data_IF_676085496407
#
_entry.id   IF_676085496407
#
_cell.length_a   1.000
_cell.length_b   1.000
_cell.length_c   1.000
_cell.angle_alpha   90.00
_cell.angle_beta   90.00
_cell.angle_gamma   90.00
#
_symmetry.space_group_name_H-M   'P 1'
#
loop_
_entity.id
_entity.type
_entity.pdbx_description
1 polymer ?
#
# COMPACT_ATOMS: atom_id res chain seq x y z
N UNK A 1 26.75 15.02 -22.53
CA UNK A 1 27.95 15.06 -21.33
C UNK A 1 27.21 15.05 -19.73
N UNK A 2 26.15 15.89 -19.14
CA UNK A 2 25.85 15.90 -18.20
C UNK A 2 25.16 14.84 -18.08
N UNK A 3 24.76 13.86 -18.27
CA UNK A 3 23.81 12.31 -18.15
C UNK A 3 24.87 11.56 -18.10
N UNK A 4 26.58 11.63 -18.78
CA UNK A 4 27.37 10.75 -18.63
C UNK A 4 28.52 11.02 -17.43
N UNK A 5 28.15 12.18 -16.51
CA UNK A 5 29.17 12.45 -15.60
C UNK A 5 27.93 11.71 -14.40
N UNK A 6 26.94 11.73 -14.74
CA UNK A 6 25.80 10.88 -13.42
C UNK A 6 25.80 9.53 -13.50
N UNK A 7 26.64 8.87 -13.98
CA UNK A 7 26.69 7.23 -14.41
C UNK A 7 28.16 6.77 -13.98
N UNK A 8 29.08 7.69 -13.06
CA UNK A 8 30.32 7.48 -12.37
C UNK A 8 30.15 6.12 -11.88
N UNK A 9 30.72 5.16 -11.91
CA UNK A 9 30.68 3.81 -11.52
C UNK A 9 31.11 3.90 -9.88
N UNK A 10 30.77 3.06 -9.22
CA UNK A 10 30.47 3.09 -7.58
C UNK A 10 31.81 2.78 -7.29
N UNK A 11 32.63 3.91 -6.45
CA UNK A 11 33.64 3.24 -5.84
C UNK A 11 33.67 2.22 -5.27
N UNK A 12 34.77 1.17 -5.46
CA UNK A 12 34.73 -0.28 -4.73
C UNK A 12 34.69 0.13 -3.11
N UNK A 13 33.92 -1.38 -2.40
CA UNK A 13 33.37 -1.35 -1.03
C UNK A 13 32.72 -0.73 -0.35
N UNK A 14 32.12 0.41 -0.61
CA UNK A 14 30.80 1.43 -0.11
C UNK A 14 29.98 0.59 -0.51
N UNK A 15 28.79 0.76 0.38
CA UNK A 15 26.90 0.50 0.11
C UNK A 15 27.14 1.91 -0.61
N UNK A 16 26.66 1.93 -1.76
CA UNK A 16 26.56 3.44 -2.64
C UNK A 16 24.93 3.99 -2.32
N UNK A 17 25.51 5.05 -1.06
CA UNK A 17 24.24 6.39 -1.17
C UNK A 17 23.93 6.47 -2.13
N UNK A 18 22.51 6.25 -2.71
CA UNK A 18 21.51 6.40 -3.95
C UNK A 18 21.75 7.90 -4.10
N UNK A 19 22.63 8.60 -5.17
CA UNK A 19 22.71 9.95 -5.46
C UNK A 19 21.47 11.15 -5.33
N UNK A 20 19.97 10.20 -5.19
CA UNK A 20 18.91 10.71 -4.86
C UNK A 20 18.54 11.65 -3.53
N UNK A 21 19.68 10.92 -2.89
CA UNK A 21 20.27 11.68 -0.95
C UNK A 21 20.40 12.64 -0.94
N UNK A 22 21.43 13.48 -2.12
CA UNK A 22 21.26 15.08 -1.94
C UNK A 22 20.44 16.21 -2.92
N UNK A 23 18.95 16.08 -3.09
CA UNK A 23 17.87 16.38 -3.36
C UNK A 23 16.58 15.79 -2.12
N UNK A 24 16.63 15.05 -0.77
CA UNK A 24 15.81 14.75 0.28
C UNK A 24 16.70 15.68 1.37
N UNK A 25 15.46 16.17 1.97
CA UNK A 25 15.44 16.80 2.71
C UNK A 25 16.21 16.20 4.00
N UNK A 26 16.84 16.50 4.40
CA UNK A 26 18.19 15.72 5.79
C UNK A 26 16.83 15.28 7.10
N UNK A 27 16.06 16.28 7.12
CA UNK A 27 14.97 15.58 7.81
C UNK A 27 14.01 14.86 7.49
N UNK A 28 14.37 14.40 6.77
CA UNK A 28 13.15 13.27 6.44
C UNK A 28 14.45 11.71 5.96
N UNK A 29 15.54 12.29 6.20
CA UNK A 29 16.40 10.92 6.68
C UNK A 29 17.13 10.65 7.55
N UNK A 30 15.89 10.25 9.02
CA UNK A 30 16.63 9.63 10.17
C UNK A 30 17.82 8.56 9.82
N UNK A 31 18.83 8.53 10.39
CA UNK A 31 19.71 7.60 10.80
C UNK A 31 19.00 5.74 10.72
N UNK A 32 19.65 5.09 9.60
CA UNK A 32 19.11 3.54 9.63
C UNK A 32 18.98 3.22 11.51
N UNK A 33 17.96 2.56 12.27
CA UNK A 33 17.81 1.93 13.37
C UNK A 33 19.21 1.36 13.44
N UNK A 34 19.65 1.42 14.75
CA UNK A 34 20.90 0.83 15.19
C UNK A 34 20.59 -0.88 15.02
N UNK A 35 21.04 -1.52 14.57
CA UNK A 35 20.48 -3.22 14.99
C UNK A 35 20.06 -3.94 15.95
N UNK A 36 19.16 -4.33 15.87
CA UNK A 36 18.81 -4.85 17.11
C UNK A 36 19.94 -5.44 17.60
N UNK A 37 19.58 -5.57 19.18
CA UNK A 37 20.53 -6.04 20.23
C UNK A 37 20.40 -7.90 20.01
N UNK A 38 21.80 -8.59 19.42
CA UNK A 38 21.14 -9.92 19.02
C UNK A 38 20.56 -10.55 20.35
N UNK A 39 20.25 -9.95 21.17
CA UNK A 39 19.30 -10.56 22.47
C UNK A 39 17.59 -9.93 22.02
N UNK A 40 17.62 -9.03 21.63
CA UNK A 40 16.17 -8.99 21.89
C UNK A 40 15.25 -9.94 20.70
N UNK A 41 14.27 -10.14 21.90
CA UNK A 41 13.55 -11.73 21.37
C UNK A 41 12.61 -10.82 20.21
N UNK A 42 13.38 -11.56 18.80
CA UNK A 42 12.37 -11.33 17.23
C UNK A 42 10.57 -10.65 17.81
N UNK A 43 10.11 -9.57 18.25
CA UNK A 43 9.10 -9.33 18.14
C UNK A 43 8.26 -10.40 16.89
N UNK A 44 7.40 -10.92 17.21
CA UNK A 44 6.75 -12.07 16.90
C UNK A 44 6.06 -10.94 15.37
N UNK A 45 6.08 -11.69 14.32
CA UNK A 45 5.22 -10.56 13.29
C UNK A 45 3.88 -10.28 13.17
N UNK A 46 3.56 -8.92 13.65
CA UNK A 46 2.10 -8.62 14.13
C UNK A 46 2.14 -8.77 15.83
N UNK A 47 2.80 -8.81 16.37
CA UNK A 47 2.67 -8.14 17.77
C UNK A 47 2.60 -7.20 18.12
N UNK A 48 2.20 -6.44 17.44
CA UNK A 48 1.99 -4.70 18.12
C UNK A 48 0.95 -4.73 19.43
N UNK A 49 1.37 -4.07 20.46
CA UNK A 49 0.37 -4.02 21.21
C UNK A 49 -0.55 -3.14 21.23
N UNK A 50 -1.99 -4.01 20.95
CA UNK A 50 -3.01 -3.33 20.50
C UNK A 50 -3.09 -2.00 21.48
N UNK A 51 -3.78 -0.92 21.05
CA UNK A 51 -4.26 -0.33 22.06
C UNK A 51 -5.65 -0.53 22.49
N UNK A 52 -5.89 0.17 23.79
CA UNK A 52 -6.97 -0.47 25.00
C UNK A 52 -8.21 -0.79 24.08
N UNK A 53 -8.37 -0.12 23.54
CA UNK A 53 -9.95 0.03 22.81
C UNK A 53 -9.72 -0.12 21.23
N UNK A 54 -9.28 -1.20 21.53
CA UNK A 54 -9.18 -2.46 20.12
C UNK A 54 -10.68 -3.31 19.86
N UNK A 55 -11.39 -3.06 18.71
CA UNK A 55 -12.07 -4.12 18.61
C UNK A 55 -12.04 -5.56 18.83
N UNK A 56 -13.10 -5.66 19.10
CA UNK A 56 -13.46 -7.68 19.62
C UNK A 56 -13.21 -8.06 18.22
N UNK A 57 -13.08 -7.75 17.28
CA UNK A 57 -13.07 -8.50 16.00
C UNK A 57 -11.47 -8.35 15.95
N UNK A 58 -10.68 -7.53 15.96
CA UNK A 58 -9.11 -7.92 16.00
C UNK A 58 -8.82 -8.41 16.88
N UNK A 59 -9.06 -8.17 18.20
CA UNK A 59 -8.45 -8.78 19.18
C UNK A 59 -8.95 -10.50 19.41
N UNK A 60 -9.97 -11.17 18.63
CA UNK A 60 -10.28 -12.20 18.19
C UNK A 60 -9.08 -12.14 17.15
N UNK A 61 -8.83 -12.20 15.77
CA UNK A 61 -7.73 -11.95 14.88
C UNK A 61 -6.23 -12.35 15.43
N UNK A 62 -6.11 -11.43 16.64
CA UNK A 62 -4.93 -11.62 17.03
C UNK A 62 -4.64 -12.92 17.64
N UNK A 63 -5.46 -13.65 18.42
CA UNK A 63 -5.32 -14.85 19.30
C UNK A 63 -5.41 -15.94 18.40
N UNK A 64 -5.89 -15.90 17.43
CA UNK A 64 -5.51 -16.46 16.01
C UNK A 64 -4.39 -16.90 15.32
N UNK A 65 -3.87 -15.71 15.24
CA UNK A 65 -2.34 -15.41 14.86
C UNK A 65 -1.16 -16.56 15.09
N UNK A 66 -0.44 -17.36 13.82
CA UNK A 66 0.11 -18.53 14.63
C UNK A 66 1.41 -18.01 14.05
N UNK A 67 2.51 -18.12 13.92
CA UNK A 67 4.09 -17.60 13.73
C UNK A 67 4.44 -19.20 13.14
N UNK A 68 3.94 -20.06 12.95
CA UNK A 68 4.41 -21.58 13.06
C UNK A 68 5.86 -21.90 13.60
N UNK A 69 6.67 -20.75 14.21
CA UNK A 69 7.99 -21.20 14.54
C UNK A 69 7.69 -22.39 16.00
N UNK A 70 9.19 -23.40 15.37
CA UNK A 70 9.27 -24.81 16.23
C UNK A 70 8.16 -25.39 15.86
N UNK A 71 7.56 -25.78 15.32
CA UNK A 71 6.00 -26.69 14.61
C UNK A 71 6.68 -27.35 13.61
N UNK A 72 6.73 -28.38 13.04
CA UNK A 72 7.03 -29.10 12.13
C UNK A 72 6.29 -29.22 11.19
N UNK A 73 6.57 -29.22 9.88
CA UNK A 73 5.43 -29.19 9.06
C UNK A 73 4.67 -30.75 9.13
N UNK A 74 3.15 -30.62 8.58
CA UNK A 74 2.02 -31.71 8.49
C UNK A 74 1.38 -31.67 7.86
N UNK A 75 0.68 -32.44 6.80
CA UNK A 75 -0.17 -32.75 6.54
C UNK A 75 -1.37 -31.50 6.75
N UNK A 76 -2.49 -31.95 6.11
CA UNK A 76 -3.94 -30.96 6.25
C UNK A 76 -4.36 -31.45 7.00
N UNK A 77 -4.13 -32.88 7.65
CA UNK A 77 -4.61 -33.70 8.74
C UNK A 77 -3.67 -33.74 9.93
N UNK A 78 -2.59 -32.52 9.86
CA UNK A 78 -1.70 -32.84 11.33
C UNK A 78 -1.25 -34.11 11.17
N UNK A 79 -1.03 -34.90 10.36
CA UNK A 79 0.54 -35.87 10.10
C UNK A 79 1.62 -35.40 10.19
N UNK A 80 2.46 -35.42 11.15
CA UNK A 80 4.22 -34.70 10.63
C UNK A 80 4.62 -35.65 9.43
N UNK A 81 5.57 -34.54 9.13
CA UNK A 81 6.15 -34.68 7.80
C UNK A 81 7.55 -35.13 7.83
N UNK A 82 7.84 -36.53 7.39
CA UNK A 82 8.83 -37.25 7.79
C UNK A 82 10.21 -35.87 6.34
N UNK A 83 9.97 -36.24 5.31
CA UNK A 83 11.11 -36.31 4.37
C UNK A 83 10.10 -34.98 3.57
N UNK A 84 10.53 -33.62 2.99
CA UNK A 84 10.00 -32.51 2.38
C UNK A 84 10.85 -32.39 1.59
N UNK A 85 12.05 -33.11 0.83
CA UNK A 85 12.84 -33.26 -0.39
C UNK A 85 12.61 -34.33 -0.85
N UNK A 86 12.12 -35.16 -1.10
CA UNK A 86 11.74 -36.15 -2.18
C UNK A 86 10.55 -36.19 -1.70
N UNK A 87 9.92 -37.08 -2.94
CA UNK A 87 8.63 -37.71 -3.05
C UNK A 87 8.56 -39.60 -3.69
N UNK A 88 7.61 -39.73 -2.88
CA UNK A 88 7.44 -41.48 -3.61
C UNK A 88 7.18 -41.39 -4.62
N UNK A 89 7.81 -42.93 -5.06
CA UNK A 89 8.28 -42.72 -6.66
C UNK A 89 8.14 -44.22 -6.87
N UNK A 90 7.83 -44.61 -8.15
CA UNK A 90 7.19 -45.57 -8.76
C UNK A 90 9.01 -46.38 -9.31
N UNK A 91 10.05 -46.59 -8.38
CA UNK A 91 11.14 -47.41 -8.46
C UNK A 91 11.79 -45.87 -8.49
N UNK A 92 13.30 -46.32 -7.88
CA UNK A 92 14.08 -44.63 -8.06
C UNK A 92 14.23 -44.08 -8.79
N UNK A 93 13.85 -44.47 -10.45
CA UNK A 93 14.42 -43.43 -11.31
C UNK A 93 12.98 -43.18 -11.98
N UNK A 94 11.80 -43.49 -11.38
CA UNK A 94 10.62 -43.82 -11.83
C UNK A 94 9.53 -42.23 -11.48
N UNK A 95 8.39 -42.66 -11.94
CA UNK A 95 7.57 -41.05 -11.79
C UNK A 95 7.07 -40.53 -10.12
N UNK A 96 7.16 -39.64 -10.05
CA UNK A 96 6.71 -39.07 -8.98
C UNK A 96 4.97 -39.71 -8.79
N UNK A 97 4.49 -40.07 -7.95
CA UNK A 97 3.58 -40.27 -7.45
C UNK A 97 2.46 -39.66 -6.83
N UNK A 98 0.96 -38.91 -6.91
CA UNK A 98 -0.03 -38.75 -6.51
C UNK A 98 -0.09 -39.05 -4.97
N UNK A 99 -0.09 -40.46 -4.80
CA UNK A 99 -0.16 -41.34 -3.98
C UNK A 99 0.50 -40.56 -2.37
N UNK A 100 1.70 -39.93 -2.53
CA UNK A 100 2.39 -38.73 -1.47
C UNK A 100 1.39 -38.00 -1.34
N UNK A 101 1.04 -38.28 -0.58
CA UNK A 101 -0.23 -36.45 0.01
C UNK A 101 0.30 -35.18 0.36
N UNK A 102 1.52 -35.79 0.96
CA UNK A 102 3.15 -33.82 1.18
C UNK A 102 2.77 -34.04 -0.26
N UNK A 103 3.15 -34.75 -1.28
CA UNK A 103 3.13 -33.90 -2.91
C UNK A 103 2.04 -33.14 -2.94
N UNK A 104 1.19 -33.84 -3.39
CA UNK A 104 -0.10 -33.38 -3.82
C UNK A 104 -0.94 -32.43 -3.15
N UNK A 105 -0.66 -32.14 -1.43
CA UNK A 105 -0.92 -30.70 -0.76
C UNK A 105 0.26 -30.03 -0.91
N UNK A 106 1.25 -30.18 -1.12
CA UNK A 106 2.34 -29.14 -1.30
C UNK A 106 2.24 -28.40 -2.69
N UNK A 107 1.73 -29.13 -3.81
CA UNK A 107 1.66 -28.43 -5.14
C UNK A 107 0.23 -27.79 -5.39
N UNK A 108 -0.69 -28.28 -4.59
CA UNK A 108 -2.02 -27.66 -4.72
C UNK A 108 -1.92 -26.52 -3.76
N UNK A 109 -1.84 -26.18 -2.64
CA UNK A 109 -1.02 -25.21 -1.96
C UNK A 109 -0.13 -23.61 -2.99
N UNK A 110 0.88 -24.82 -3.27
CA UNK A 110 1.66 -23.81 -4.60
C UNK A 110 0.96 -23.53 -5.39
N UNK A 111 -0.06 -23.86 -6.35
CA UNK A 111 -1.08 -23.61 -7.25
C UNK A 111 -2.49 -22.36 -7.08
N UNK A 112 -2.19 -22.62 -5.63
CA UNK A 112 -3.49 -21.57 -5.06
C UNK A 112 -3.03 -20.43 -4.40
N UNK A 113 -2.04 -20.73 -4.57
CA UNK A 113 -1.28 -18.97 -3.69
C UNK A 113 -1.45 -17.56 -4.70
N UNK A 114 -1.91 -17.64 -5.96
CA UNK A 114 -1.99 -16.91 -6.65
C UNK A 114 -3.43 -16.53 -6.52
N UNK A 115 -3.34 -15.04 -6.03
CA UNK A 115 -4.96 -14.66 -6.30
C UNK A 115 -5.00 -13.57 -7.58
N UNK A 116 -6.53 -13.51 -7.90
CA UNK A 116 -6.38 -12.52 -9.12
C UNK A 116 -5.99 -10.93 -8.57
N UNK A 117 -5.76 -9.85 -9.15
CA UNK A 117 -5.29 -8.98 -8.54
C UNK A 117 -6.34 -8.14 -9.28
N UNK A 118 -6.46 -6.74 -8.25
CA UNK A 118 -7.52 -5.87 -8.13
C UNK A 118 -7.46 -5.19 -9.95
N UNK A 119 -8.36 -5.06 -10.22
CA UNK A 119 -8.68 -3.88 -11.27
C UNK A 119 -7.73 -3.20 -11.42
N UNK A 120 -7.66 -1.85 -10.42
CA UNK A 120 -7.27 -1.08 -9.90
C UNK A 120 -6.37 -1.00 -8.49
N UNK A 121 -5.53 -0.48 -8.45
CA UNK A 121 -4.53 -0.54 -7.08
C UNK A 121 -4.44 -1.83 -6.77
N UNK A 122 -3.81 -2.58 -7.72
CA UNK A 122 -3.47 -3.64 -7.81
C UNK A 122 -1.65 -3.71 -6.75
N UNK A 123 -0.93 -2.81 -7.01
CA UNK A 123 0.34 -1.89 -6.12
C UNK A 123 -0.14 -1.29 -5.20
N UNK A 124 0.53 -1.90 -4.17
CA UNK A 124 0.02 -0.91 -2.82
C UNK A 124 1.05 -1.50 -1.75
N UNK A 125 0.73 -0.90 -0.68
CA UNK A 125 1.42 -0.97 1.03
C UNK A 125 0.56 -0.48 1.75
N UNK A 126 0.30 -1.33 3.04
CA UNK A 126 -0.57 -1.01 4.22
C UNK A 126 0.92 -0.91 5.40
N UNK A 127 -0.29 -0.05 6.46
CA UNK A 127 0.32 0.04 7.72
C UNK A 127 -1.13 -0.12 8.47
N UNK A 128 -0.35 -0.84 9.93
CA UNK A 128 -1.69 -0.61 11.42
C UNK A 128 -1.01 0.95 11.75
N UNK A 129 -2.27 1.10 12.29
CA UNK A 129 -2.16 2.35 13.21
C UNK A 129 -3.44 3.06 14.19
N UNK A 130 -3.39 3.90 14.22
CA UNK A 130 -4.65 4.89 15.77
C UNK A 130 -4.76 6.04 15.27
N UNK A 131 -5.89 6.14 14.90
CA UNK A 131 -6.36 7.78 15.12
C UNK A 131 -6.73 8.30 16.10
N UNK A 132 -7.17 9.51 16.12
CA UNK A 132 -7.30 9.81 17.58
C UNK A 132 -7.94 11.69 17.22
N UNK A 133 -9.31 11.40 17.34
CA UNK A 133 -9.82 13.27 17.41
C UNK A 133 -8.90 13.95 18.03
N UNK A 134 -8.85 15.14 17.61
CA UNK A 134 -8.56 16.18 18.68
C UNK A 134 -9.47 17.22 19.74
N UNK A 135 -10.68 17.02 19.63
CA UNK A 135 -11.90 16.96 19.95
C UNK A 135 -12.92 16.67 19.62
N UNK A 136 -13.87 16.50 20.81
CA UNK A 136 -15.47 15.89 20.02
C UNK A 136 -15.90 16.39 19.26
N UNK A 137 -16.21 16.36 18.32
CA UNK A 137 -17.03 16.63 16.97
C UNK A 137 -18.63 15.88 17.16
N UNK A 138 -19.32 16.00 18.47
CA UNK A 138 -20.74 16.13 18.85
C UNK A 138 -21.55 16.62 18.13
N UNK A 139 -21.12 17.98 18.05
CA UNK A 139 -22.18 19.12 17.12
C UNK A 139 -22.53 18.68 15.74
N UNK A 140 -21.33 17.41 15.04
CA UNK A 140 -21.31 17.54 13.70
C UNK A 140 -21.81 15.92 13.93
N UNK A 141 -21.49 15.27 14.44
CA UNK A 141 -21.48 13.39 14.29
C UNK A 141 -21.53 12.78 15.17
N UNK A 142 -22.75 11.82 15.25
CA UNK A 142 -23.16 10.68 16.36
C UNK A 142 -21.91 9.66 16.41
N UNK A 143 -21.32 9.47 14.91
CA UNK A 143 -20.27 8.30 15.55
C UNK A 143 -19.18 8.41 16.63
N UNK A 144 -18.99 7.32 17.35
CA UNK A 144 -18.48 6.99 18.86
C UNK A 144 -17.37 7.03 18.35
N UNK A 145 -16.37 6.92 17.11
CA UNK A 145 -15.11 7.33 16.92
C UNK A 145 -14.56 8.32 16.95
N UNK A 146 -15.32 9.64 17.10
CA UNK A 146 -15.63 11.54 16.66
C UNK A 146 -15.46 11.92 18.12
N UNK A 147 -16.07 11.30 19.35
CA UNK A 147 -16.74 12.17 20.53
C UNK A 147 -15.55 12.18 21.65
N UNK A 148 -14.84 11.22 21.95
CA UNK A 148 -13.76 10.89 22.97
C UNK A 148 -12.22 11.03 22.16
N UNK A 149 -11.93 12.41 22.72
CA UNK A 149 -10.31 13.02 21.96
C UNK A 149 -9.19 11.95 23.32
N UNK A 150 -9.68 10.96 24.12
CA UNK A 150 -9.04 10.14 25.01
C UNK A 150 -8.85 8.74 23.94
N UNK A 151 -9.80 8.80 23.12
CA UNK A 151 -10.18 7.42 22.31
C UNK A 151 -8.65 7.06 21.24
N UNK A 152 -8.05 6.18 21.32
CA UNK A 152 -7.52 5.75 20.17
C UNK A 152 -7.91 4.35 19.04
N UNK A 153 -8.62 5.28 18.22
CA UNK A 153 -9.34 3.92 17.18
C UNK A 153 -8.36 2.95 16.28
N UNK A 154 -7.92 2.14 16.52
CA UNK A 154 -7.43 0.76 15.53
C UNK A 154 -7.69 1.79 14.23
N UNK A 155 -6.78 1.68 13.20
CA UNK A 155 -6.88 2.03 11.93
C UNK A 155 -5.50 1.04 10.75
N UNK A 156 -6.14 0.67 9.60
CA UNK A 156 -5.06 -0.27 8.74
C UNK A 156 -5.62 1.50 7.18
N UNK A 157 -4.34 1.73 7.40
CA UNK A 157 -4.11 2.50 5.92
C UNK A 157 -3.73 1.52 4.82
N UNK A 158 -3.76 1.87 3.81
CA UNK A 158 -3.40 1.29 2.53
C UNK A 158 -3.06 2.11 1.51
N UNK A 159 -1.64 2.39 1.47
CA UNK A 159 -1.61 3.74 0.33
C UNK A 159 -0.82 2.26 -0.95
N UNK A 160 -1.78 3.23 -2.97
CA UNK A 160 -1.65 2.03 -3.83
C UNK A 160 -1.17 2.75 -5.00
N UNK A 161 -0.62 2.11 -5.84
CA UNK A 161 -0.84 2.59 -7.34
C UNK A 161 -2.31 2.44 -7.51
N UNK A 162 -2.65 3.64 -9.25
CA UNK A 162 -3.98 3.00 -9.63
C UNK A 162 -3.74 2.17 -10.46
N UNK A 163 -2.66 2.65 -11.55
CA UNK A 163 -3.21 1.44 -13.34
C UNK A 163 -1.95 0.15 -13.30
N UNK A 164 -0.91 0.24 -12.48
CA UNK A 164 -0.06 -0.93 -12.82
C UNK A 164 -0.53 -1.75 -12.19
N UNK A 165 0.02 -2.92 -12.66
CA UNK A 165 0.22 -4.43 -12.10
C UNK A 165 0.93 -4.21 -10.51
N UNK A 166 -0.07 -5.37 -9.92
CA UNK A 166 1.14 -5.46 -8.31
C UNK A 166 2.61 -5.91 -8.66
N UNK A 167 3.01 -6.28 -9.68
CA UNK A 167 4.25 -6.08 -9.91
C UNK A 167 5.43 -4.69 -10.41
N UNK A 168 4.11 -3.49 -10.87
CA UNK A 168 4.78 -3.35 -11.25
C UNK A 168 5.73 -1.84 -10.61
N UNK A 169 6.66 -1.01 -10.55
CA UNK A 169 6.99 0.09 -10.07
C UNK A 169 6.79 1.01 -9.35
N UNK A 170 6.74 1.11 -7.99
CA UNK A 170 6.51 2.11 -7.20
C UNK A 170 6.32 3.64 -7.68
N UNK A 171 7.67 4.27 -8.55
CA UNK A 171 7.81 5.41 -8.40
C UNK A 171 7.21 5.92 -9.95
N UNK A 172 6.25 5.21 -10.83
CA UNK A 172 5.44 5.42 -12.01
C UNK A 172 4.78 7.04 -11.75
N UNK A 173 4.54 7.54 -12.61
CA UNK A 173 3.30 8.76 -12.45
C UNK A 173 2.14 7.87 -12.23
N UNK A 174 1.61 8.22 -11.59
CA UNK A 174 0.41 7.61 -11.58
C UNK A 174 -0.19 8.67 -10.03
N UNK A 175 -1.64 8.11 -9.66
CA UNK A 175 -2.56 8.81 -8.76
C UNK A 175 -1.88 7.99 -7.14
N UNK A 176 -2.06 8.56 -6.68
CA UNK A 176 -2.33 7.18 -5.26
C UNK A 176 -3.19 6.78 -4.22
N UNK A 177 -3.82 5.91 -4.63
CA UNK A 177 -4.81 5.26 -3.29
C UNK A 177 -4.25 5.67 -1.88
N UNK A 178 -5.02 6.07 -1.40
CA UNK A 178 -5.45 6.29 0.43
C UNK A 178 -6.59 6.26 0.94
N UNK A 179 -6.27 4.48 1.17
CA UNK A 179 -8.05 3.73 1.90
C UNK A 179 -7.20 4.15 3.54
N UNK A 180 -8.46 4.14 4.33
CA UNK A 180 -7.82 4.02 5.64
C UNK A 180 -9.17 3.29 6.31
N UNK A 181 -9.45 2.15 6.95
CA UNK A 181 -10.23 1.28 7.72
C UNK A 181 -10.23 1.62 9.08
N UNK A 182 -10.86 2.55 9.62
CA UNK A 182 -11.39 2.39 10.87
C UNK A 182 -11.87 1.40 11.57
N UNK A 183 -11.50 0.71 13.12
CA UNK A 183 -12.16 -0.53 13.21
C UNK A 183 -12.96 0.00 14.76
N UNK A 184 -13.71 0.71 14.24
CA UNK A 184 -14.48 1.48 15.55
C UNK A 184 -15.66 0.47 16.50
N UNK A 185 -15.60 1.07 17.56
CA UNK A 185 -16.82 0.21 18.64
C UNK A 185 -18.44 -0.08 18.19
N UNK A 186 -18.86 0.43 17.31
CA UNK A 186 -19.74 0.66 16.20
C UNK A 186 -19.84 -0.14 14.61
N UNK A 187 -18.27 -0.69 14.65
CA UNK A 187 -18.23 -1.62 13.38
C UNK A 187 -17.29 -0.81 12.55
N UNK A 188 -16.87 -1.29 11.25
CA UNK A 188 -15.71 -1.07 10.58
C UNK A 188 -16.48 0.71 9.82
N UNK A 189 -15.04 1.30 9.90
CA UNK A 189 -16.16 2.80 8.82
C UNK A 189 -14.48 3.00 7.90
N UNK A 190 -15.29 2.44 6.85
CA UNK A 190 -13.64 2.77 5.55
C UNK A 190 -13.95 4.23 4.65
N UNK A 191 -13.04 4.84 5.01
CA UNK A 191 -12.59 5.82 4.16
C UNK A 191 -11.53 5.87 2.94
N UNK A 192 -12.22 5.36 1.49
CA UNK A 192 -11.32 5.14 0.64
C UNK A 192 -11.31 6.56 -0.28
N UNK A 193 -10.07 7.26 -0.32
CA UNK A 193 -9.38 8.08 -1.29
C UNK A 193 -8.06 7.94 -1.70
N UNK A 194 -7.98 9.01 -2.69
CA UNK A 194 -6.88 9.22 -3.56
C UNK A 194 -6.17 10.95 -3.11
N UNK A 195 -4.96 10.86 -3.38
CA UNK A 195 -3.86 11.80 -3.57
C UNK A 195 -4.16 12.89 -4.30
N UNK A 196 -5.45 12.99 -5.05
CA UNK A 196 -5.89 14.07 -5.65
C UNK A 196 -7.17 14.70 -5.40
N UNK A 197 -7.31 15.70 -4.99
CA UNK A 197 -8.59 16.33 -4.58
C UNK A 197 -10.30 16.36 -5.57
N UNK A 198 -9.94 15.69 -6.64
CA UNK A 198 -11.14 15.80 -7.60
C UNK A 198 -10.83 14.01 -8.11
N UNK A 199 -11.56 13.95 -9.03
CA UNK A 199 -11.66 12.94 -9.62
C UNK A 199 -11.59 12.38 -11.35
N UNK A 200 -11.32 11.92 -11.85
CA UNK A 200 -11.18 11.92 -13.03
C UNK A 200 -12.98 12.05 -14.02
N UNK A 201 -14.01 11.50 -13.45
CA UNK A 201 -14.91 11.12 -13.63
C UNK A 201 -16.06 11.61 -13.02
N UNK A 202 -17.44 12.18 -13.29
CA UNK A 202 -18.47 12.31 -12.54
C UNK A 202 -19.41 10.93 -12.77
N UNK A 203 -19.59 10.75 -13.68
CA UNK A 203 -20.59 9.27 -13.78
C UNK A 203 -19.70 8.09 -14.00
N UNK A 204 -20.29 7.64 -13.22
CA UNK A 204 -19.74 5.87 -12.74
C UNK A 204 -19.54 5.14 -13.94
N UNK A 205 -20.69 5.27 -14.94
CA UNK A 205 -20.49 4.00 -16.11
C UNK A 205 -19.52 4.86 -17.09
N UNK A 206 -19.02 5.70 -16.52
CA UNK A 206 -17.69 6.16 -17.82
C UNK A 206 -16.20 5.36 -16.99
N UNK A 207 -16.50 4.77 -15.90
CA UNK A 207 -15.37 4.14 -15.48
C UNK A 207 -14.67 3.01 -15.54
N UNK A 208 -15.19 1.94 -16.41
CA UNK A 208 -14.81 0.83 -17.53
C UNK A 208 -14.09 1.22 -18.20
N UNK A 209 -14.52 2.28 -19.30
CA UNK A 209 -13.87 2.98 -20.67
C UNK A 209 -12.32 3.96 -19.93
N UNK A 210 -12.69 4.36 -18.98
CA UNK A 210 -11.73 5.17 -18.27
C UNK A 210 -9.93 4.09 -18.20
N UNK A 211 -10.51 3.13 -17.34
CA UNK A 211 -9.62 2.14 -17.11
C UNK A 211 -9.40 1.24 -18.45
N UNK A 212 -9.95 0.38 -19.15
CA UNK A 212 -9.72 0.47 -20.86
C UNK A 212 -8.26 1.48 -21.04
N UNK A 213 -8.75 2.53 -21.01
CA UNK A 213 -7.92 3.41 -21.71
C UNK A 213 -6.18 3.57 -21.13
N UNK A 214 -6.33 3.20 -20.00
CA UNK A 214 -4.89 3.33 -19.50
C UNK A 214 -4.22 1.90 -18.49
N UNK A 215 -5.10 0.88 -19.35
CA UNK A 215 -4.63 -0.38 -19.30
C UNK A 215 -3.76 -0.92 -20.40
N UNK A 216 -3.18 -2.14 -20.87
CA UNK A 216 -2.49 -2.47 -21.75
C UNK A 216 -3.53 -3.01 -22.97
N UNK A 217 -3.15 -3.21 -24.01
CA UNK A 217 -4.16 -3.29 -25.19
C UNK A 217 -4.34 -5.12 -24.98
N UNK A 218 -5.64 -5.63 -25.16
CA UNK A 218 -6.10 -6.46 -24.82
C UNK A 218 -5.75 -7.28 -26.07
N UNK A 219 -5.11 -7.18 -27.38
CA UNK A 219 -4.44 -8.02 -28.22
C UNK A 219 -2.84 -7.78 -28.21
N UNK A 220 -2.17 -7.02 -27.61
CA UNK A 220 -0.72 -7.52 -27.36
C UNK A 220 0.07 -7.21 -25.96
N UNK A 221 -1.24 -6.74 -25.29
CA UNK A 221 -1.23 -6.62 -23.86
C UNK A 221 0.31 -5.36 -23.70
N UNK A 222 0.33 -3.93 -24.42
CA UNK A 222 1.27 -3.21 -24.07
C UNK A 222 0.09 -1.56 -24.38
N UNK A 223 1.06 -1.18 -23.83
CA UNK A 223 2.01 -0.41 -23.26
C UNK A 223 1.39 -1.03 -22.02
N UNK A 224 2.55 -0.73 -20.70
CA UNK A 224 2.03 -1.14 -19.70
C UNK A 224 1.52 0.15 -18.89
N UNK A 225 0.13 -0.40 -18.19
CA UNK A 225 -0.51 0.64 -16.96
C UNK A 225 0.19 2.09 -16.54
N UNK A 226 0.03 3.05 -17.80
CA UNK A 226 1.07 4.53 -17.48
C UNK A 226 0.30 5.82 -18.59
N UNK A 227 0.19 6.37 -17.73
CA UNK A 227 -0.78 7.69 -18.85
C UNK A 227 0.44 8.19 -19.94
N UNK A 228 1.58 7.32 -20.42
CA UNK A 228 1.93 7.67 -21.68
C UNK A 228 1.13 6.79 -22.57
N UNK A 229 -0.11 5.87 -22.56
CA UNK A 229 -0.79 5.52 -23.22
C UNK A 229 -1.45 6.19 -24.00
N UNK A 230 -1.43 5.83 -25.54
CA UNK A 230 -2.69 6.66 -26.53
C UNK A 230 -3.62 6.72 -26.67
N UNK A 231 -4.35 5.52 -25.87
CA UNK A 231 -6.08 5.46 -25.51
C UNK A 231 -6.53 6.92 -24.28
N UNK A 232 -5.39 6.76 -23.21
CA UNK A 232 -5.81 7.69 -22.44
C UNK A 232 -5.88 8.59 -22.82
N UNK A 233 -5.07 9.47 -23.64
CA UNK A 233 -4.82 10.62 -24.23
C UNK A 233 -6.10 10.94 -24.75
N UNK A 234 -6.47 10.00 -25.76
CA UNK A 234 -7.68 9.48 -26.63
C UNK A 234 -8.80 9.80 -26.06
N UNK A 235 -8.94 8.81 -25.05
CA UNK A 235 -10.38 8.95 -23.71
C UNK A 235 -10.07 10.49 -23.32
N UNK A 236 -9.22 11.47 -22.91
CA UNK A 236 -8.95 12.13 -22.13
C UNK A 236 -9.60 13.22 -23.16
N UNK A 237 -9.28 13.45 -24.56
CA UNK A 237 -10.12 14.25 -25.53
C UNK A 237 -11.36 14.35 -25.94
N UNK A 238 -11.61 12.87 -25.47
CA UNK A 238 -13.11 12.60 -26.31
C UNK A 238 -14.08 13.30 -24.47
N UNK A 239 -13.74 13.03 -23.16
CA UNK A 239 -13.74 13.64 -22.13
C UNK A 239 -13.21 14.40 -21.19
N UNK A 240 -13.62 16.05 -21.90
CA UNK A 240 -12.89 16.91 -21.05
C UNK A 240 -13.01 16.63 -19.68
N UNK A 241 -14.08 16.59 -19.01
CA UNK A 241 -14.41 16.63 -17.47
C UNK A 241 -13.07 16.02 -16.62
N UNK A 242 -12.43 15.17 -17.25
CA UNK A 242 -10.78 14.51 -17.22
C UNK A 242 -9.81 15.40 -16.65
N UNK A 243 -10.03 16.60 -17.32
CA UNK A 243 -8.88 17.41 -17.20
C UNK A 243 -8.47 18.09 -16.00
N UNK A 244 -9.24 18.90 -15.05
CA UNK A 244 -8.82 18.79 -13.60
C UNK A 244 -8.26 17.73 -13.14
N UNK A 245 -8.48 16.63 -13.52
CA UNK A 245 -7.99 15.51 -12.48
C UNK A 245 -6.62 15.80 -13.27
N UNK A 246 -6.47 15.20 -14.40
CA UNK A 246 -5.43 14.80 -15.15
C UNK A 246 -3.70 16.09 -14.91
N UNK A 247 -4.60 17.11 -14.54
CA UNK A 247 -3.38 18.43 -14.36
C UNK A 247 -2.96 18.35 -13.14
N UNK A 248 -3.77 17.83 -11.80
CA UNK A 248 -3.44 17.20 -11.00
C UNK A 248 -2.47 15.86 -10.64
N UNK A 249 -2.34 14.95 -11.80
CA UNK A 249 -2.02 13.51 -12.13
C UNK A 249 -0.19 14.00 -12.87
N UNK A 250 -0.38 15.02 -13.68
CA UNK A 250 0.46 15.47 -14.30
C UNK A 250 1.67 16.49 -13.49
N UNK A 251 1.57 17.10 -12.48
CA UNK A 251 1.99 17.63 -11.35
C UNK A 251 2.82 17.23 -10.66
N UNK A 252 3.01 17.41 -9.32
CA UNK A 252 4.33 16.81 -8.77
C UNK A 252 4.12 15.98 -7.70
N UNK A 253 2.06 15.75 -7.64
CA UNK A 253 1.48 15.15 -6.98
C UNK A 253 1.76 13.54 -7.50
N UNK A 254 1.84 13.34 -9.43
CA UNK A 254 2.08 11.97 -9.78
C UNK A 254 3.23 11.36 -9.63
N UNK A 255 4.18 11.84 -9.04
CA UNK A 255 5.28 11.61 -8.32
C UNK A 255 5.78 11.78 -6.98
N UNK A 256 4.90 11.27 -5.99
CA UNK A 256 5.72 11.74 -4.93
C UNK A 256 6.62 11.00 -4.13
N UNK A 257 7.39 11.76 -3.41
CA UNK A 257 8.53 11.59 -2.81
C UNK A 257 8.41 10.14 -2.15
N UNK A 258 7.89 10.02 -1.28
CA UNK A 258 6.89 8.75 -0.34
C UNK A 258 5.89 8.79 0.02
N UNK A 259 4.86 7.41 0.23
CA UNK A 259 3.66 7.64 0.50
C UNK A 259 3.65 8.17 1.98
N UNK A 260 4.84 9.02 3.20
CA UNK A 260 4.84 9.57 4.24
C UNK A 260 4.29 11.39 3.60
N UNK A 261 4.69 11.37 2.19
CA UNK A 261 4.51 12.87 2.09
C UNK A 261 3.67 13.34 1.22
N UNK A 262 2.68 12.23 0.86
CA UNK A 262 1.39 12.58 0.20
C UNK A 262 0.27 13.33 1.22
N UNK A 263 -0.74 14.11 0.25
CA UNK A 263 -2.08 13.99 0.94
C UNK A 263 -2.96 13.01 0.56
N UNK A 264 -3.83 13.02 1.24
CA UNK A 264 -4.87 11.84 0.83
C UNK A 264 -6.76 12.75 1.03
N UNK A 265 -7.40 12.49 0.16
CA UNK A 265 -8.65 13.37 -0.16
C UNK A 265 -10.19 12.18 -0.22
N UNK A 266 -10.47 12.24 0.79
CA UNK A 266 -12.01 11.51 0.31
C UNK A 266 -12.79 11.82 -0.89
N UNK A 267 -12.71 12.69 -1.51
CA UNK A 267 -12.97 13.15 -2.96
C UNK A 267 -13.99 13.45 -3.24
N UNK A 268 -15.29 12.69 -2.33
CA UNK A 268 -16.62 12.99 -2.07
C UNK A 268 -17.17 13.96 -1.16
N UNK A 269 -18.54 14.53 -1.44
CA UNK A 269 -18.74 14.99 0.11
C UNK A 269 -19.83 14.50 0.68
N UNK A 270 -19.37 13.98 1.62
CA UNK A 270 -19.77 13.09 3.25
C UNK A 270 -20.94 14.26 3.72
N UNK A 271 -22.27 13.65 4.44
CA UNK A 271 -22.33 13.94 5.67
C UNK A 271 -22.80 13.52 6.52
N UNK A 272 -21.87 14.37 8.09
CA UNK A 272 -22.15 13.90 8.96
C UNK A 272 -23.72 14.26 9.61
N UNK A 273 -23.72 13.22 10.86
CA UNK A 273 -25.45 13.45 11.16
C UNK A 273 -25.13 13.18 12.60
N UNK A 274 -25.83 13.94 13.31
CA UNK A 274 -25.68 14.08 14.88
C UNK A 274 -26.86 13.48 15.34
N UNK A 275 -26.73 13.29 17.00
CA UNK A 275 -27.82 13.30 17.98
C UNK A 275 -28.92 13.57 17.60
N UNK A 276 -28.83 14.84 17.31
CA UNK A 276 -30.53 15.66 17.19
C UNK A 276 -31.12 15.55 15.47
N UNK A 277 -30.06 14.78 14.88
CA UNK A 277 -30.52 14.12 13.30
C UNK A 277 -30.32 15.53 12.40
N UNK A 278 -29.27 16.34 13.10
CA UNK A 278 -29.08 17.87 11.95
C UNK A 278 -27.99 16.77 11.42
N UNK A 279 -27.85 17.00 10.08
CA UNK A 279 -26.72 16.78 8.95
C UNK A 279 -26.32 17.63 8.78
N UNK A 280 -24.60 17.76 8.15
CA UNK A 280 -23.87 18.84 7.56
C UNK A 280 -22.79 18.04 7.14
N UNK A 281 -22.44 19.09 5.96
CA UNK A 281 -21.45 18.47 4.50
C UNK A 281 -20.27 18.29 5.16
N UNK A 282 -19.58 17.69 4.74
CA UNK A 282 -18.17 17.25 5.13
C UNK A 282 -17.01 16.50 3.64
N UNK A 283 -16.09 17.21 3.66
CA UNK A 283 -14.52 16.53 2.71
C UNK A 283 -13.40 16.13 4.05
N UNK A 284 -13.04 14.88 3.87
CA UNK A 284 -11.72 15.09 4.35
C UNK A 284 -10.82 14.89 3.64
N UNK A 285 -9.92 15.11 4.09
CA UNK A 285 -8.66 15.78 3.88
C UNK A 285 -7.18 15.37 4.46
N UNK A 286 -6.39 14.67 4.33
CA UNK A 286 -5.54 14.18 5.19
C UNK A 286 -4.03 14.57 4.55
N UNK A 287 -3.28 15.54 5.60
CA UNK A 287 -2.56 16.15 5.48
C UNK A 287 -1.46 15.65 6.25
N UNK A 288 -0.15 15.39 5.73
CA UNK A 288 1.19 14.74 6.17
C UNK A 288 2.04 15.80 6.90
N UNK A 289 1.98 15.31 8.39
CA UNK A 289 2.68 16.15 8.94
C UNK A 289 4.43 16.52 9.05
N UNK A 290 4.93 15.64 8.24
CA UNK A 290 5.91 16.00 7.40
C UNK A 290 5.97 16.61 6.12
N UNK A 291 4.84 17.36 5.76
CA UNK A 291 4.32 18.42 4.78
C UNK A 291 4.69 17.25 3.54
N UNK A 292 4.01 17.79 2.11
CA UNK A 292 4.09 17.48 1.06
C UNK A 292 5.96 17.58 0.04
N UNK A 293 6.07 16.50 -0.48
CA UNK A 293 7.42 16.10 -1.08
C UNK A 293 7.44 15.02 -2.15
N UNK A 294 7.80 15.65 -3.49
CA UNK A 294 7.80 15.06 -4.95
C UNK A 294 9.19 14.78 -5.55
N UNK A 295 9.04 13.19 -5.89
CA UNK A 295 10.18 13.39 -7.06
C UNK A 295 10.33 14.82 -8.28
N UNK A 296 11.58 14.66 -9.00
CA UNK A 296 11.52 15.38 -10.07
C UNK A 296 11.59 14.31 -10.92
N UNK A 297 11.22 14.04 -12.63
CA UNK A 297 10.83 13.59 -13.61
C UNK A 297 12.31 12.35 -13.81
N UNK A 298 13.16 12.61 -14.19
CA UNK A 298 14.59 12.03 -13.97
C UNK A 298 14.33 11.26 -12.51
N UNK A 299 14.75 11.52 -11.84
CA UNK A 299 14.98 10.72 -10.75
C UNK A 299 13.16 9.39 -10.64
N UNK A 300 12.65 10.23 -10.54
CA UNK A 300 11.41 8.96 -10.57
C UNK A 300 11.57 7.99 -11.55
N UNK A 301 12.30 8.16 -13.04
CA UNK A 301 12.48 7.05 -14.08
C UNK A 301 13.70 6.53 -13.55
N UNK A 302 14.85 7.14 -12.89
CA UNK A 302 16.17 6.29 -12.50
C UNK A 302 15.63 5.31 -11.52
N UNK A 303 14.89 5.88 -10.65
CA UNK A 303 14.44 5.01 -9.49
C UNK A 303 13.52 3.45 -9.81
N UNK A 304 12.51 3.79 -10.79
CA UNK A 304 11.90 2.98 -11.55
C UNK A 304 12.62 1.73 -11.65
N UNK A 305 14.01 2.14 -12.42
CA UNK A 305 14.57 0.72 -12.74
C UNK A 305 15.72 0.13 -11.84
N UNK A 306 15.80 1.37 -11.23
CA UNK A 306 17.09 0.84 -9.79
C UNK A 306 16.69 0.23 -8.64
N UNK A 307 14.85 0.77 -8.32
CA UNK A 307 14.40 0.34 -6.87
C UNK A 307 12.75 0.83 -7.32
N UNK A 308 12.67 -0.53 -8.13
CA UNK A 308 10.94 -0.55 -8.04
C UNK A 308 10.34 -0.48 -6.82
N UNK A 309 10.45 -0.86 -5.65
CA UNK A 309 10.13 -1.24 -4.62
C UNK A 309 10.14 0.21 -3.58
N UNK A 310 10.73 1.24 -4.13
CA UNK A 310 11.23 2.41 -3.42
C UNK A 310 10.16 2.91 -2.34
N UNK A 311 8.87 3.17 -2.60
CA UNK A 311 8.10 3.62 -1.49
C UNK A 311 7.64 2.45 -0.77
N UNK A 312 7.47 1.69 -1.02
CA UNK A 312 7.09 0.68 -0.18
C UNK A 312 8.51 -0.03 0.71
N UNK A 313 9.43 0.14 0.49
CA UNK A 313 11.06 0.08 1.05
C UNK A 313 10.92 1.22 2.35
N UNK A 314 10.73 2.36 1.73
CA UNK A 314 10.66 3.53 2.52
C UNK A 314 9.92 3.73 3.95
N UNK A 315 7.96 3.00 3.32
CA UNK A 315 7.38 2.76 4.29
C UNK A 315 7.76 2.01 5.60
N UNK A 316 7.92 0.56 5.07
CA UNK A 316 8.48 -0.12 5.77
C UNK A 316 9.91 0.14 6.74
N UNK A 317 10.84 0.65 6.22
CA UNK A 317 12.01 1.28 6.99
C UNK A 317 11.43 1.58 8.42
N UNK A 318 11.07 2.76 7.55
CA UNK A 318 10.60 4.02 8.62
C UNK A 318 9.44 3.41 9.69
N UNK A 319 8.91 2.43 9.44
CA UNK A 319 8.16 2.03 10.83
C UNK A 319 9.06 1.04 11.26
N UNK A 320 9.72 0.44 11.07
CA UNK A 320 10.85 -0.49 11.60
C UNK A 320 11.84 0.47 12.14
N UNK A 321 12.09 1.66 11.97
CA UNK A 321 13.14 2.69 12.28
C UNK A 321 12.20 3.41 13.35
N UNK A 322 10.97 2.78 14.00
CA UNK A 322 10.14 4.01 15.00
C UNK A 322 9.53 5.39 14.46
N UNK A 323 10.18 5.49 12.85
CA UNK A 323 9.56 6.59 12.19
C UNK A 323 8.33 6.86 11.25
N UNK A 324 7.20 6.50 12.76
CA UNK A 324 6.01 7.02 12.25
C UNK A 324 5.24 7.94 11.65
N UNK A 325 4.72 7.63 10.32
CA UNK A 325 4.36 8.40 9.40
C UNK A 325 3.02 9.27 9.94
N UNK A 326 2.90 10.38 10.53
CA UNK A 326 1.74 11.21 10.93
C UNK A 326 0.92 11.52 9.67
N UNK A 327 -0.11 11.66 9.70
CA UNK A 327 -1.43 13.04 9.23
C UNK A 327 -2.27 13.35 10.18
N UNK A 328 -2.60 14.75 9.30
CA UNK A 328 -3.77 15.45 9.88
C UNK A 328 -5.15 15.27 9.37
#
# INVERSE_FOLDING_TARGET
QQMQDRLAPFPDGKEAEPHYTDTIDPELIKPTPKPTPPNAEPSAPGSMKMPENTSEKIKDLDTMRDNGMGKPLTTNLGVKIADDQNTLKAGSRGPSLLEDFHFLEKMAHFDQERIPERVVHARGSGAHGYFQVYKSLSKYTKAAFLQDPSEKTPVFVRFSNVQGFRGSPDTVRDIRGFATKFYTREGNYDLVGNDTPVFFIQDSIKFPDFIHAVKPEPHNEMPQGQTAHDSFWDYVSLQPETLHNVMWLMSDRGIPRSYRTIEGFGIHTYKLVNEDGKSTFVRFHWKPVYGKKSLIWDEAQDLTGRDPDFHRKDLWQSIEGGDYPEFE
#
